data_IF_242102182737
#
_entry.id   IF_242102182737
#
_cell.length_a   1.000
_cell.length_b   1.000
_cell.length_c   1.000
_cell.angle_alpha   90.00
_cell.angle_beta   90.00
_cell.angle_gamma   90.00
#
_symmetry.space_group_name_H-M   'P 1'
#
loop_
_entity.id
_entity.type
_entity.pdbx_description
1 polymer ?
#
# COMPACT_ATOMS: atom_id res chain seq x y z
N UNK A 1 -18.74 -9.75 8.45
CA UNK A 1 -19.22 -8.71 8.19
C UNK A 1 -17.91 -8.33 6.91
N UNK A 2 -18.50 -7.57 5.50
CA UNK A 2 -18.00 -6.76 5.03
C UNK A 2 -17.89 -4.99 4.64
N UNK A 3 -17.15 -4.63 3.94
CA UNK A 3 -16.33 -2.76 3.59
C UNK A 3 -17.17 -2.89 2.31
N UNK A 4 -16.69 -1.53 1.56
CA UNK A 4 -16.34 -1.83 0.50
C UNK A 4 -15.40 -2.45 -0.38
N UNK A 5 -13.97 -2.60 0.49
CA UNK A 5 -12.95 -3.23 0.32
C UNK A 5 -13.40 -4.90 0.05
N UNK A 6 -12.51 -5.62 -0.59
CA UNK A 6 -12.65 -7.03 -0.74
C UNK A 6 -12.21 -7.63 0.29
N UNK A 7 -13.26 -7.69 1.38
CA UNK A 7 -12.71 -8.29 2.69
C UNK A 7 -13.54 -8.76 3.56
N UNK A 8 -13.00 -9.73 4.13
CA UNK A 8 -14.43 -10.52 5.51
C UNK A 8 -14.08 -10.43 6.84
N UNK A 9 -14.66 -9.72 7.53
CA UNK A 9 -14.17 -9.31 8.73
C UNK A 9 -14.89 -10.44 9.60
N UNK A 10 -14.26 -11.32 10.67
CA UNK A 10 -14.94 -11.92 11.82
C UNK A 10 -14.92 -11.13 13.34
N UNK A 11 -15.68 -10.58 14.01
CA UNK A 11 -15.63 -10.12 15.06
C UNK A 11 -16.24 -11.23 16.00
N UNK A 12 -15.61 -10.91 17.04
CA UNK A 12 -15.81 -12.09 18.84
C UNK A 12 -15.29 -11.50 19.82
N UNK A 13 -16.04 -11.87 20.96
CA UNK A 13 -15.70 -11.54 22.14
C UNK A 13 -14.17 -12.57 22.63
N UNK A 14 -13.42 -11.32 23.05
CA UNK A 14 -12.25 -11.99 23.22
C UNK A 14 -12.19 -13.37 24.36
N UNK A 15 -13.43 -13.02 25.54
CA UNK A 15 -13.22 -14.06 26.99
C UNK A 15 -14.29 -15.18 26.50
N UNK A 16 -15.39 -14.57 25.43
CA UNK A 16 -16.25 -15.86 25.44
C UNK A 16 -16.57 -16.68 24.23
N UNK A 17 -15.60 -15.97 23.40
CA UNK A 17 -14.95 -17.00 22.15
C UNK A 17 -13.71 -17.63 22.37
N UNK A 18 -12.71 -16.85 22.83
CA UNK A 18 -11.66 -16.97 22.72
C UNK A 18 -10.67 -16.40 21.74
N UNK A 19 -9.99 -15.27 21.94
CA UNK A 19 -8.70 -14.80 20.91
C UNK A 19 -8.11 -16.09 20.37
N UNK A 20 -7.61 -17.04 20.63
CA UNK A 20 -6.93 -18.16 19.87
C UNK A 20 -7.91 -18.79 19.40
N UNK A 21 -8.90 -18.79 19.52
CA UNK A 21 -10.21 -19.73 18.38
C UNK A 21 -10.46 -18.64 17.57
N UNK A 22 -10.29 -17.34 17.38
CA UNK A 22 -11.09 -16.24 16.60
C UNK A 22 -9.58 -16.49 15.49
N UNK A 23 -8.36 -16.41 16.15
CA UNK A 23 -7.25 -16.40 15.17
C UNK A 23 -7.33 -17.83 14.16
N UNK A 24 -7.56 -18.81 14.80
CA UNK A 24 -7.40 -19.94 14.56
C UNK A 24 -8.57 -20.44 13.44
N UNK A 25 -9.61 -19.83 13.82
CA UNK A 25 -10.82 -19.49 12.68
C UNK A 25 -10.63 -18.75 11.37
N UNK A 26 -10.28 -17.18 11.51
CA UNK A 26 -9.69 -16.84 10.17
C UNK A 26 -8.63 -17.59 9.54
N UNK A 27 -7.19 -18.23 9.77
CA UNK A 27 -6.70 -18.65 9.71
C UNK A 27 -7.28 -19.98 8.46
N UNK A 28 -7.67 -20.57 9.66
CA UNK A 28 -8.78 -21.75 8.73
C UNK A 28 -9.50 -21.62 7.37
N UNK A 29 -10.33 -20.02 7.61
CA UNK A 29 -11.27 -20.10 6.91
C UNK A 29 -10.34 -19.36 5.35
N UNK A 30 -9.58 -18.42 5.94
CA UNK A 30 -8.25 -17.76 4.64
C UNK A 30 -8.61 -18.68 3.44
N UNK A 31 -7.78 -19.60 3.24
CA UNK A 31 -7.13 -20.32 2.11
C UNK A 31 -8.97 -20.26 1.03
N UNK A 32 -10.11 -20.92 1.43
CA UNK A 32 -11.24 -20.87 0.93
C UNK A 32 -11.69 -19.97 0.57
N UNK A 33 -11.57 -18.67 1.11
CA UNK A 33 -12.35 -17.04 0.52
C UNK A 33 -11.53 -16.72 -0.35
N UNK A 34 -9.94 -16.73 -0.28
CA UNK A 34 -9.01 -16.40 -1.38
C UNK A 34 -8.91 -17.03 -2.71
N UNK A 35 -9.26 -18.39 -2.30
CA UNK A 35 -10.48 -19.07 -3.44
C UNK A 35 -11.36 -18.22 -4.33
N UNK A 36 -12.05 -17.92 -3.40
CA UNK A 36 -12.94 -17.02 -4.10
C UNK A 36 -12.41 -15.25 -4.34
N UNK A 37 -11.46 -15.19 -4.30
CA UNK A 37 -10.97 -14.00 -4.24
C UNK A 37 -11.49 -12.65 -3.24
N UNK A 38 -11.71 -13.18 -2.37
CA UNK A 38 -12.04 -12.34 -1.17
C UNK A 38 -10.10 -11.73 -0.74
N UNK A 39 -9.86 -10.58 -0.59
CA UNK A 39 -8.48 -10.24 -0.30
C UNK A 39 -8.17 -9.92 0.54
N UNK A 40 -8.69 -10.21 1.82
CA UNK A 40 -8.25 -10.10 2.96
C UNK A 40 -9.21 -10.69 3.92
N UNK A 41 -9.08 -12.01 4.91
CA UNK A 41 -9.70 -11.83 6.30
C UNK A 41 -9.03 -11.19 7.30
N UNK A 42 -10.38 -10.23 8.21
CA UNK A 42 -9.66 -9.99 9.40
C UNK A 42 -10.22 -10.39 10.82
N UNK A 43 -9.48 -10.64 11.69
CA UNK A 43 -9.61 -11.07 12.87
C UNK A 43 -9.92 -9.66 13.73
N UNK A 44 -11.36 -9.51 13.83
CA UNK A 44 -11.86 -8.08 14.86
C UNK A 44 -12.30 -8.42 16.47
N UNK A 45 -11.00 -9.08 16.98
CA UNK A 45 -11.68 -9.37 18.35
C UNK A 45 -11.86 -7.81 19.33
N UNK A 46 -12.93 -8.23 19.99
CA UNK A 46 -13.28 -6.55 21.01
C UNK A 46 -13.58 -7.29 22.73
N UNK A 47 -13.68 -6.61 23.29
CA UNK A 47 -13.97 -6.72 24.76
C UNK A 47 -15.21 -5.68 25.24
N UNK A 48 -15.38 -6.03 26.43
CA UNK A 48 -16.81 -5.46 26.99
C UNK A 48 -18.10 -5.61 27.19
N UNK A 49 -18.88 -5.10 27.66
CA UNK A 49 -20.41 -5.36 28.07
C UNK A 49 -21.09 -5.11 26.89
N UNK A 50 -22.72 -5.42 27.07
CA UNK A 50 -23.66 -4.56 26.20
C UNK A 50 -23.65 -3.26 27.01
N UNK A 51 -23.58 -2.50 25.55
CA UNK A 51 -23.39 -0.51 25.27
C UNK A 51 -22.09 -0.57 25.75
N UNK A 52 -20.92 -1.36 25.97
CA UNK A 52 -19.40 -0.35 26.13
C UNK A 52 -18.74 -1.54 25.11
N UNK A 53 -18.82 -1.78 24.03
CA UNK A 53 -17.68 -2.68 23.37
C UNK A 53 -16.73 -2.28 22.86
N UNK A 54 -15.20 -2.51 22.85
CA UNK A 54 -14.33 -1.90 22.26
C UNK A 54 -13.49 -2.78 22.06
N UNK A 55 -13.13 -2.45 20.47
CA UNK A 55 -11.95 -3.22 19.93
C UNK A 55 -10.76 -3.54 20.19
N UNK A 56 -10.21 -4.33 20.74
CA UNK A 56 -8.74 -4.33 21.13
C UNK A 56 -7.58 -4.38 19.92
N UNK A 57 -5.94 -4.22 20.22
CA UNK A 57 -4.90 -4.30 19.86
C UNK A 57 -5.02 -5.07 18.88
N UNK A 58 -5.08 -6.53 19.31
CA UNK A 58 -5.08 -8.14 19.01
C UNK A 58 -5.52 -8.45 17.31
N UNK A 59 -6.11 -7.16 16.31
CA UNK A 59 -6.44 -7.50 15.16
C UNK A 59 -5.32 -8.09 14.37
N UNK A 60 -6.09 -9.06 13.80
CA UNK A 60 -5.08 -10.33 12.85
C UNK A 60 -5.32 -10.04 10.97
N UNK A 61 -4.85 -10.03 10.31
CA UNK A 61 -5.07 -9.92 8.86
C UNK A 61 -4.21 -10.46 8.51
N UNK A 62 -5.10 -11.58 7.85
CA UNK A 62 -4.91 -12.58 6.78
C UNK A 62 -5.17 -12.40 5.28
N UNK A 63 -3.85 -11.82 4.71
CA UNK A 63 -3.79 -11.03 3.25
C UNK A 63 -3.96 -12.71 2.16
N UNK A 64 -4.43 -12.25 0.98
CA UNK A 64 -4.13 -13.19 -0.07
C UNK A 64 -2.32 -12.69 -0.79
N UNK A 65 -1.81 -13.82 -0.49
CA UNK A 65 -0.49 -13.64 -1.17
C UNK A 65 -0.50 -12.97 -2.53
N UNK A 66 0.53 -12.33 -3.39
CA UNK A 66 0.79 -12.31 -4.40
C UNK A 66 0.90 -13.48 -5.60
N UNK A 67 0.04 -13.89 -6.58
CA UNK A 67 -0.13 -14.65 -7.06
C UNK A 67 1.15 -15.67 -7.93
N UNK A 68 2.10 -14.29 -8.11
CA UNK A 68 3.89 -14.79 -8.52
C UNK A 68 4.71 -13.92 -7.85
N UNK A 69 6.16 -14.26 -8.22
CA UNK A 69 7.23 -13.63 -7.55
C UNK A 69 6.86 -11.43 -7.88
N UNK A 70 6.99 -10.79 -7.21
CA UNK A 70 6.52 -9.49 -7.28
C UNK A 70 7.76 -8.67 -7.39
N UNK A 71 8.09 -7.33 -7.76
CA UNK A 71 9.71 -6.41 -8.01
C UNK A 71 10.12 -6.87 -6.19
N UNK A 72 9.37 -6.83 -4.94
CA UNK A 72 9.73 -6.88 -3.69
C UNK A 72 10.46 -7.92 -4.06
N UNK A 73 10.40 -9.55 -4.16
CA UNK A 73 10.58 -10.57 -3.93
C UNK A 73 11.77 -10.79 -4.58
N UNK A 74 12.29 -9.43 -6.28
CA UNK A 74 13.24 -9.77 -6.99
C UNK A 74 14.15 -8.85 -6.30
N UNK A 75 13.88 -7.84 -5.97
CA UNK A 75 15.36 -6.57 -5.11
C UNK A 75 15.59 -7.49 -3.99
N UNK A 76 14.65 -7.84 -3.21
CA UNK A 76 15.07 -9.30 -2.30
C UNK A 76 15.90 -10.24 -2.56
N UNK A 77 15.81 -11.18 -3.48
CA UNK A 77 16.28 -12.12 -4.16
C UNK A 77 17.77 -11.61 -4.50
N UNK A 78 17.78 -10.03 -4.54
CA UNK A 78 19.17 -9.28 -5.36
C UNK A 78 20.09 -8.71 -4.21
N UNK A 79 20.16 -9.04 -2.74
CA UNK A 79 20.43 -9.27 -1.80
C UNK A 79 20.19 -8.14 -1.35
N UNK A 80 18.88 -6.75 -1.88
CA UNK A 80 19.18 -5.51 -1.40
C UNK A 80 17.71 -5.42 -0.77
N UNK A 81 17.58 -4.23 0.09
CA UNK A 81 16.74 -4.09 0.65
C UNK A 81 15.24 -3.20 0.43
N UNK A 82 14.52 -3.68 1.03
CA UNK A 82 12.48 -2.94 0.38
C UNK A 82 12.46 -2.25 1.73
N UNK A 83 12.13 -1.61 2.20
CA UNK A 83 12.12 -0.69 2.75
C UNK A 83 10.23 0.07 2.78
N UNK A 84 9.38 -0.70 3.15
CA UNK A 84 7.78 -0.48 3.45
C UNK A 84 6.69 0.81 3.82
N UNK A 85 6.51 1.53 2.99
CA UNK A 85 6.24 2.47 4.25
C UNK A 85 4.59 2.32 3.62
N UNK A 86 3.68 2.79 5.16
CA UNK A 86 2.10 2.61 4.71
C UNK A 86 1.62 1.15 4.52
N UNK A 87 0.92 1.09 3.62
CA UNK A 87 0.27 0.22 3.46
C UNK A 87 0.57 -1.21 2.62
N UNK A 88 2.15 -0.78 2.60
CA UNK A 88 2.98 -2.11 1.56
C UNK A 88 2.83 -3.18 2.12
N UNK A 89 3.42 -3.46 3.46
CA UNK A 89 3.58 -4.55 3.83
C UNK A 89 2.36 -5.32 4.29
N UNK A 90 1.18 -4.81 4.07
CA UNK A 90 0.09 -5.40 3.94
C UNK A 90 -0.92 -5.52 2.73
N UNK A 91 -0.53 -5.29 1.96
CA UNK A 91 -0.99 -5.52 0.39
C UNK A 91 -0.27 -6.38 -0.39
N UNK A 92 1.45 -6.58 0.06
CA UNK A 92 2.28 -7.69 -0.22
C UNK A 92 1.63 -8.84 0.81
N UNK A 93 1.62 -8.67 1.87
CA UNK A 93 1.11 -9.99 3.23
C UNK A 93 2.62 -10.34 3.20
N UNK A 94 3.58 -9.42 3.19
CA UNK A 94 5.26 -8.82 3.80
C UNK A 94 6.00 -9.69 3.26
N UNK A 95 5.55 -9.84 1.63
CA UNK A 95 6.89 -11.10 0.91
C UNK A 95 7.55 -9.99 0.39
N UNK A 96 8.38 -10.21 0.32
CA UNK A 96 9.75 -9.66 -0.24
C UNK A 96 10.13 -8.42 -0.12
N UNK A 97 9.59 -8.02 1.77
CA UNK A 97 9.81 -6.64 2.20
C UNK A 97 10.44 -6.80 3.38
N UNK A 98 11.68 -6.31 3.85
CA UNK A 98 12.43 -6.31 5.02
C UNK A 98 11.86 -5.54 6.24
N UNK A 99 11.64 -4.31 6.29
CA UNK A 99 10.61 -3.61 6.95
C UNK A 99 9.47 -3.09 6.44
N UNK A 100 8.56 -2.58 7.68
CA UNK A 100 7.29 -1.89 7.97
C UNK A 100 6.96 -0.84 8.16
N UNK A 101 7.33 0.86 8.14
CA UNK A 101 6.49 2.10 8.70
C UNK A 101 5.16 2.12 8.67
N UNK A 102 4.34 2.26 9.96
CA UNK A 102 2.89 2.90 9.99
C UNK A 102 2.62 3.75 10.37
N UNK A 103 1.60 4.29 10.30
CA UNK A 103 1.13 5.92 10.40
C UNK A 103 -0.14 6.30 9.70
N UNK A 104 -0.84 7.39 10.48
CA UNK A 104 -1.29 7.87 9.25
C UNK A 104 -0.39 9.36 8.06
N UNK A 105 -0.72 9.37 6.91
CA UNK A 105 -0.06 9.63 5.72
C UNK A 105 0.92 10.90 6.37
N UNK A 106 0.51 11.80 7.19
CA UNK A 106 1.33 13.01 7.79
C UNK A 106 2.79 12.22 8.03
N UNK A 107 2.58 11.41 8.80
CA UNK A 107 3.72 10.37 9.58
C UNK A 107 4.52 9.49 8.89
N UNK A 108 3.57 8.80 7.26
CA UNK A 108 4.26 8.50 6.37
C UNK A 108 5.21 9.31 5.40
N UNK A 109 4.76 10.42 5.65
CA UNK A 109 5.47 11.52 4.70
C UNK A 109 6.80 11.66 5.90
N UNK A 110 6.71 11.83 6.65
CA UNK A 110 7.99 11.94 7.69
C UNK A 110 8.97 10.57 7.10
N UNK A 111 8.60 9.93 7.37
CA UNK A 111 9.50 8.05 7.45
C UNK A 111 9.75 8.16 5.89
N UNK A 112 8.77 8.80 4.91
CA UNK A 112 9.65 8.73 3.35
C UNK A 112 10.72 9.67 3.42
N UNK A 113 10.73 10.99 4.20
CA UNK A 113 11.87 11.30 4.06
C UNK A 113 13.05 11.30 4.71
N UNK A 114 12.76 10.61 6.07
CA UNK A 114 14.01 10.21 6.51
C UNK A 114 14.47 8.15 5.98
N UNK A 115 13.78 7.79 5.14
CA UNK A 115 14.22 7.20 3.92
C UNK A 115 15.47 7.93 3.31
N UNK A 116 14.72 9.11 2.61
CA UNK A 116 15.39 9.56 1.34
C UNK A 116 17.20 9.91 2.09
N UNK A 117 16.88 10.29 3.44
CA UNK A 117 18.16 10.50 3.69
C UNK A 117 19.06 9.20 4.60
N UNK A 118 18.69 8.25 4.57
CA UNK A 118 19.25 6.86 5.46
C UNK A 118 19.28 5.72 4.69
N UNK A 119 18.40 5.36 3.86
CA UNK A 119 18.15 4.20 2.85
C UNK A 119 19.65 4.19 2.24
N UNK A 120 19.98 2.73 2.29
CA UNK A 120 21.18 2.27 1.66
C UNK A 120 20.95 2.33 -0.08
N UNK A 121 22.11 1.98 -0.53
CA UNK A 121 22.12 2.02 -2.36
C UNK A 121 21.67 1.02 -2.55
N UNK A 122 20.95 1.48 -3.65
CA UNK A 122 20.31 -0.32 -4.46
C UNK A 122 19.09 -0.84 -3.77
N UNK A 123 18.59 -0.01 -2.45
CA UNK A 123 17.58 -0.42 -1.76
C UNK A 123 15.90 -0.03 -2.80
N UNK A 124 15.03 -0.25 -2.29
CA UNK A 124 13.89 0.08 -3.11
C UNK A 124 12.65 0.39 -2.00
N UNK A 125 12.47 1.50 -1.99
CA UNK A 125 11.46 2.05 -0.84
C UNK A 125 10.13 2.00 -1.18
N UNK A 126 9.19 1.73 -1.29
CA UNK A 126 7.96 1.68 -1.47
C UNK A 126 6.98 2.24 -0.76
N UNK A 127 6.17 3.49 -0.72
CA UNK A 127 5.19 4.19 -0.16
C UNK A 127 3.80 3.72 -0.40
N UNK A 128 3.07 4.00 0.06
CA UNK A 128 1.92 4.01 0.03
C UNK A 128 0.67 4.83 0.80
N UNK A 129 0.52 6.12 0.44
CA UNK A 129 -0.34 6.95 1.52
C UNK A 129 -1.87 6.62 1.05
N UNK A 130 -2.60 6.34 2.13
CA UNK A 130 -3.91 5.74 1.60
C UNK A 130 -5.23 6.62 2.07
N UNK A 131 -5.29 7.93 2.98
CA UNK A 131 -5.72 8.29 3.58
C UNK A 131 -6.95 9.29 2.11
N UNK A 132 -6.04 9.59 1.13
CA UNK A 132 -6.75 9.88 0.25
C UNK A 132 -8.14 8.91 -0.45
N UNK A 133 -7.71 7.82 -0.30
CA UNK A 133 -8.50 7.15 -0.32
C UNK A 133 -9.77 6.38 0.65
N UNK A 134 -9.57 6.46 1.91
CA UNK A 134 -10.29 5.94 2.96
C UNK A 134 -10.45 7.09 4.19
N UNK A 135 -9.99 8.55 4.02
CA UNK A 135 -10.86 9.35 4.33
C UNK A 135 -11.83 10.20 3.58
N UNK A 136 -11.45 10.68 2.36
CA UNK A 136 -11.65 11.33 1.36
C UNK A 136 -12.17 10.89 0.08
N UNK A 137 -11.95 9.79 -0.33
CA UNK A 137 -12.32 9.52 -1.45
C UNK A 137 -13.64 8.48 -1.40
N UNK A 138 -13.62 7.53 -0.85
CA UNK A 138 -14.67 6.78 -0.41
C UNK A 138 -16.18 7.30 0.63
N UNK A 139 -15.88 8.63 1.15
CA UNK A 139 -16.40 9.41 2.17
C UNK A 139 -17.42 10.70 1.00
N UNK A 140 -16.61 10.79 -0.28
CA UNK A 140 -17.03 11.61 -1.37
C UNK A 140 -16.91 13.24 -0.75
N UNK A 141 -15.80 13.60 -0.27
CA UNK A 141 -15.28 14.29 0.50
C UNK A 141 -14.54 15.43 -0.80
N UNK A 142 -14.74 15.90 -1.29
CA UNK A 142 -14.39 16.67 -2.30
C UNK A 142 -12.77 17.55 -1.65
N UNK A 143 -13.88 18.67 -0.76
CA UNK A 143 -12.91 19.47 -0.18
C UNK A 143 -11.57 18.82 0.57
N UNK A 144 -11.90 17.71 1.29
CA UNK A 144 -11.10 16.84 2.27
C UNK A 144 -9.90 15.96 0.77
N UNK A 145 -9.97 15.91 -0.17
CA UNK A 145 -9.52 15.42 -1.16
C UNK A 145 -8.36 16.45 -1.51
N UNK A 146 -9.18 17.72 -2.06
CA UNK A 146 -8.31 18.51 -2.26
C UNK A 146 -7.27 19.71 -1.29
N UNK A 147 -7.75 19.26 -0.10
CA UNK A 147 -6.81 19.92 0.73
C UNK A 147 -5.65 18.69 1.25
N UNK A 148 -5.79 17.44 0.97
CA UNK A 148 -4.66 16.45 1.53
C UNK A 148 -4.19 16.50 0.06
N UNK A 149 -4.08 16.84 -1.16
CA UNK A 149 -3.40 16.84 -2.09
C UNK A 149 -2.78 18.21 -1.92
N UNK A 150 -2.82 19.55 -1.70
CA UNK A 150 -2.56 20.46 -1.80
C UNK A 150 -1.11 20.21 -0.75
N UNK A 151 -1.33 19.31 0.91
CA UNK A 151 -0.85 19.30 1.47
C UNK A 151 0.40 17.99 0.89
N UNK A 152 0.19 17.62 0.14
CA UNK A 152 1.02 16.67 -0.09
C UNK A 152 2.19 16.95 -1.16
N UNK A 153 1.61 17.77 -1.98
CA UNK A 153 2.55 18.89 -2.86
C UNK A 153 3.51 19.70 -2.56
N UNK A 154 3.04 20.37 -1.20
CA UNK A 154 3.75 21.26 -0.44
C UNK A 154 4.96 20.69 0.40
N UNK A 155 4.83 19.19 0.33
CA UNK A 155 5.97 18.21 1.29
C UNK A 155 6.48 17.55 -0.19
N UNK A 156 6.83 17.51 -1.15
CA UNK A 156 7.26 16.41 -2.33
C UNK A 156 8.54 17.68 -2.77
N UNK A 157 8.21 19.10 -2.40
CA UNK A 157 9.65 19.71 -2.89
C UNK A 157 10.58 19.69 -1.92
N UNK A 158 10.44 19.32 -0.64
CA UNK A 158 11.59 19.14 0.25
C UNK A 158 11.82 17.58 0.14
N UNK A 159 11.13 16.52 -0.48
CA UNK A 159 11.51 15.05 -0.60
C UNK A 159 12.56 15.20 -1.20
N UNK A 160 11.99 16.17 -2.73
CA UNK A 160 12.82 15.71 -3.64
C UNK A 160 13.99 16.47 -3.37
N UNK A 161 14.57 17.64 -2.89
CA UNK A 161 15.95 18.20 -2.74
C UNK A 161 17.09 17.22 -1.64
N UNK A 162 16.17 16.42 -0.98
CA UNK A 162 16.96 15.64 0.04
C UNK A 162 17.49 13.92 -1.08
N UNK A 163 17.22 13.80 -2.05
CA UNK A 163 17.30 12.62 -3.05
C UNK A 163 18.56 13.08 -3.70
N UNK A 164 19.42 11.86 -3.68
CA UNK A 164 20.68 11.83 -4.10
C UNK A 164 21.25 12.06 -5.56
N UNK A 165 22.32 12.38 -6.05
CA UNK A 165 22.59 11.91 -7.34
C UNK A 165 22.59 10.44 -8.04
N UNK A 166 21.87 9.73 -8.93
CA UNK A 166 21.60 8.49 -9.04
C UNK A 166 20.04 7.87 -8.46
N UNK A 167 19.23 8.47 -7.43
CA UNK A 167 17.56 8.16 -6.70
C UNK A 167 16.98 8.48 -7.99
N UNK A 168 15.75 7.52 -8.08
CA UNK A 168 14.90 7.90 -8.61
C UNK A 168 13.59 7.58 -7.73
N UNK A 169 13.21 8.77 -7.85
CA UNK A 169 11.36 8.87 -7.22
C UNK A 169 10.50 8.60 -8.80
N UNK A 170 9.70 7.97 -8.42
CA UNK A 170 8.62 7.51 -9.39
C UNK A 170 6.74 8.11 -8.04
N UNK A 171 5.99 8.75 -8.75
CA UNK A 171 5.27 9.00 -7.98
C UNK A 171 3.78 8.33 -9.31
N UNK A 172 3.07 7.69 -8.41
CA UNK A 172 1.69 7.25 -8.92
C UNK A 172 0.72 6.89 -8.29
N UNK A 173 -0.83 5.97 -8.81
CA UNK A 173 -1.67 5.84 -8.32
C UNK A 173 -2.10 4.30 -8.93
N UNK A 174 -3.20 3.56 -8.13
CA UNK A 174 -3.58 2.01 -7.96
C UNK A 174 -4.61 1.97 -9.03
N UNK A 175 -5.37 3.09 -8.79
CA UNK A 175 -7.23 3.18 -9.48
C UNK A 175 -7.76 4.58 -8.99
N UNK A 176 -9.04 4.85 -9.51
CA UNK A 176 -9.73 6.31 -9.14
C UNK A 176 -10.16 6.12 -8.31
N UNK A 177 -10.58 7.25 -7.10
CA UNK A 177 -11.36 6.98 -6.78
C UNK A 177 -12.12 8.43 -6.63
N UNK A 178 -13.19 9.14 -7.29
CA UNK A 178 -13.45 10.56 -7.84
C UNK A 178 -15.00 10.46 -6.57
N UNK A 179 -14.24 11.62 -5.70
CA UNK A 179 -15.10 12.20 -5.14
C UNK A 179 -16.11 12.99 -5.19
N UNK A 180 -16.35 12.93 -6.73
CA UNK A 180 -17.49 13.79 -7.38
C UNK A 180 -18.39 12.25 -7.52
N UNK A 181 -18.19 11.29 -7.70
CA UNK A 181 -19.29 10.19 -8.59
C UNK A 181 -20.01 9.49 -7.58
N UNK A 182 -20.78 9.16 -8.57
CA UNK A 182 -22.29 8.42 -7.44
C UNK A 182 -22.00 7.08 -6.39
N UNK A 183 -22.44 6.58 -5.85
CA UNK A 183 -22.52 6.07 -4.75
C UNK A 183 -20.74 6.15 -4.35
N UNK A 184 -19.80 5.21 -3.65
CA UNK A 184 -19.23 4.92 -2.70
C UNK A 184 -17.88 3.87 -3.38
N UNK A 185 -17.63 3.46 -4.47
CA UNK A 185 -16.68 2.77 -4.54
C UNK A 185 -15.82 3.33 -5.85
N UNK A 186 -14.58 2.26 -5.73
CA UNK A 186 -13.76 3.18 -6.50
C UNK A 186 -14.20 3.23 -7.97
N UNK A 187 -13.26 4.37 -8.55
CA UNK A 187 -13.80 4.40 -10.48
C UNK A 187 -12.70 3.90 -10.81
N UNK A 188 -12.74 3.99 -12.57
CA UNK A 188 -11.82 2.90 -13.64
C UNK A 188 -11.22 4.32 -14.20
N UNK A 189 -10.39 4.71 -13.57
CA UNK A 189 -9.49 5.51 -14.16
C UNK A 189 -7.81 5.69 -14.40
N UNK A 190 -7.07 6.28 -15.17
CA UNK A 190 -5.94 6.04 -15.97
C UNK A 190 -5.22 7.07 -14.36
N UNK A 191 -4.18 6.15 -14.03
CA UNK A 191 -3.07 6.78 -13.02
C UNK A 191 -2.23 7.49 -13.65
N UNK A 192 -1.73 8.91 -12.73
CA UNK A 192 -0.50 9.58 -13.22
C UNK A 192 0.35 8.95 -13.06
N UNK A 193 1.69 9.07 -14.05
CA UNK A 193 2.55 8.35 -13.78
C UNK A 193 3.92 9.54 -13.72
N UNK A 194 4.47 10.02 -12.64
CA UNK A 194 5.59 11.09 -12.68
C UNK A 194 6.92 10.87 -12.14
N UNK A 195 7.83 11.46 -12.36
CA UNK A 195 9.20 10.70 -11.96
C UNK A 195 10.49 11.72 -11.72
N UNK A 196 11.25 11.90 -11.62
CA UNK A 196 12.62 12.69 -10.55
C UNK A 196 14.19 11.73 -11.14
N UNK A 197 14.76 12.71 -11.57
CA UNK A 197 16.21 11.79 -11.14
C UNK A 197 17.12 11.31 -12.73
N UNK A 198 16.24 11.23 -13.53
CA UNK A 198 16.44 11.02 -15.20
C UNK A 198 16.42 12.09 -16.09
N UNK A 199 16.24 13.33 -15.33
CA UNK A 199 15.93 14.51 -16.62
C UNK A 199 13.94 14.56 -16.93
N UNK A 200 13.61 15.98 -17.59
CA UNK A 200 12.81 15.40 -17.61
C UNK A 200 12.38 15.16 -19.13
N UNK A 201 11.56 14.31 -19.61
CA UNK A 201 10.97 13.89 -20.59
C UNK A 201 9.74 13.31 -20.96
N UNK A 202 9.21 13.24 -21.65
CA UNK A 202 7.57 12.17 -22.20
C UNK A 202 8.38 10.66 -21.99
N UNK A 203 7.26 9.72 -21.15
CA UNK A 203 7.47 8.53 -21.56
C UNK A 203 6.10 8.13 -22.01
N UNK A 204 4.78 8.89 -22.46
CA UNK A 204 3.82 8.25 -23.15
C UNK A 204 2.80 7.88 -22.01
N UNK A 205 1.93 7.19 -22.40
CA UNK A 205 1.18 5.88 -22.11
C UNK A 205 1.96 5.30 -21.61
N UNK A 206 1.78 4.60 -20.60
CA UNK A 206 2.53 3.21 -20.15
C UNK A 206 1.28 2.45 -18.99
N UNK A 207 1.68 0.96 -18.96
CA UNK A 207 0.99 0.22 -18.46
C UNK A 207 1.25 0.31 -16.81
N UNK A 208 0.70 -0.28 -15.65
CA UNK A 208 1.27 -0.34 -14.35
C UNK A 208 2.57 -1.56 -14.44
N UNK A 209 2.85 -2.38 -15.04
CA UNK A 209 3.84 -3.24 -15.07
C UNK A 209 5.14 -2.64 -15.31
N UNK A 210 4.82 -1.65 -16.13
CA UNK A 210 6.03 -0.68 -16.96
C UNK A 210 6.51 -0.04 -15.97
N UNK A 211 5.49 0.42 -14.99
CA UNK A 211 6.53 1.38 -13.64
C UNK A 211 7.02 0.27 -13.05
N UNK A 212 7.03 -0.71 -12.64
CA UNK A 212 7.72 -2.21 -12.00
C UNK A 212 8.97 -2.43 -12.88
N UNK A 213 8.62 -2.75 -14.33
CA UNK A 213 9.94 -2.61 -15.17
C UNK A 213 10.95 -1.69 -14.88
N UNK A 214 10.41 -0.64 -14.64
CA UNK A 214 11.01 0.73 -14.97
C UNK A 214 11.67 0.54 -13.75
N UNK A 215 11.10 0.49 -12.76
CA UNK A 215 11.98 0.09 -11.03
C UNK A 215 13.26 -1.02 -11.36
N UNK A 216 12.64 -2.01 -11.62
CA UNK A 216 13.74 -3.09 -11.75
C UNK A 216 14.74 -2.67 -12.76
N UNK A 217 14.65 -1.83 -13.78
CA UNK A 217 15.67 -1.97 -14.94
C UNK A 217 16.59 -0.77 -14.02
N UNK A 218 16.22 0.24 -13.11
CA UNK A 218 16.81 1.59 -12.14
C UNK A 218 17.64 0.30 -11.77
N UNK A 219 17.16 -0.16 -10.49
CA UNK A 219 17.76 -1.47 -10.07
C UNK A 219 18.78 -2.29 -10.48
N UNK A 220 18.76 -2.77 -11.60
CA UNK A 220 19.71 -3.70 -12.14
C UNK A 220 19.15 -4.89 -12.20
N UNK A 221 17.67 -5.32 -11.10
CA UNK A 221 17.55 -6.32 -10.93
C UNK A 221 16.42 -6.81 -11.95
N UNK A 222 16.65 -8.50 -11.83
CA UNK A 222 15.96 -9.21 -13.61
C UNK A 222 14.40 -8.66 -13.66
N UNK A 223 14.12 -8.29 -15.02
CA UNK A 223 12.48 -7.57 -14.98
C UNK A 223 12.10 -9.07 -15.15
N UNK A 224 10.41 -9.24 -14.87
CA UNK A 224 9.69 -10.49 -15.23
C UNK A 224 8.02 -9.72 -14.75
N UNK A 225 7.29 -10.25 -15.90
CA UNK A 225 5.83 -10.26 -15.74
C UNK A 225 5.92 -9.35 -17.31
N UNK A 226 4.68 -8.85 -17.61
CA UNK A 226 4.49 -8.21 -18.84
C UNK A 226 5.14 -6.67 -19.45
N UNK A 227 5.65 -6.31 -18.20
CA UNK A 227 5.84 -4.77 -18.39
C UNK A 227 7.35 -4.58 -19.22
N UNK A 228 6.91 -3.19 -19.81
CA UNK A 228 8.23 -2.39 -20.59
C UNK A 228 9.12 -1.26 -20.02
N UNK A 229 10.40 -1.47 -19.30
CA UNK A 229 10.88 -0.42 -18.81
C UNK A 229 10.67 0.77 -19.95
N UNK A 230 10.80 2.06 -19.08
CA UNK A 230 10.88 3.46 -19.97
C UNK A 230 12.11 4.31 -19.49
N UNK A 231 12.51 3.81 -18.68
CA UNK A 231 14.15 4.42 -18.31
C UNK A 231 15.18 3.79 -19.73
#
# INVERSE_FOLDING_TARGET
YTSADSVFQIAAHEETFGLDRLLKLCQDVAPTLHAMRVGRVIARPFVGDCGNFRRTANRHDYAIAPPAPTLCDRVHAAARKVHAIGKIGDIFSMRGIDDVKKGPDAVLFDHLMAAAEEAEDGSLTFANFVEFDTLYGHRRDVSGYASALEWFDGKVGGFLALLRPGDLALFTADHGNDPTWVGTDHTRERAPVVGWGRGARPIGQVAFADVGASVAAHLGVAPEGPGRSFL
#
